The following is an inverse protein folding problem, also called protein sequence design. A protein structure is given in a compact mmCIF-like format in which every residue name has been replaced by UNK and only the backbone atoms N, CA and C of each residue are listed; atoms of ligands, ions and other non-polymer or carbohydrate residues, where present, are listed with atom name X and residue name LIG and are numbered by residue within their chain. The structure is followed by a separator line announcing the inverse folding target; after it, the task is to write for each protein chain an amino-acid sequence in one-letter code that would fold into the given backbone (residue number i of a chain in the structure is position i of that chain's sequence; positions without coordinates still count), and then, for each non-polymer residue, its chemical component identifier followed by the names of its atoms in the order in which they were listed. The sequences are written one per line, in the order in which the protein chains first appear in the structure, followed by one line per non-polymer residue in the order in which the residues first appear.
data_IF_978162455121
#
_entry.id   IF_978162455121
#
_cell.length_a   1.000
_cell.length_b   1.000
_cell.length_c   1.000
_cell.angle_alpha   90.00
_cell.angle_beta   90.00
_cell.angle_gamma   90.00
#
_symmetry.space_group_name_H-M   'P 1'
#
loop_
_entity.id
_entity.type
_entity.pdbx_description
1 polymer ?
#
# COMPACT_ATOMS: atom_id res chain seq x y z
N UNK A 1 1.11 -37.56 -29.39
CA UNK A 1 0.33 -36.35 -28.92
C UNK A 1 1.21 -35.53 -27.68
N UNK A 2 1.75 -34.26 -27.98
CA UNK A 2 2.64 -33.87 -26.77
C UNK A 2 1.70 -32.60 -26.36
N UNK A 3 0.94 -32.49 -25.14
CA UNK A 3 0.18 -31.63 -24.78
C UNK A 3 0.98 -30.52 -23.76
N UNK A 4 1.91 -30.13 -23.76
CA UNK A 4 2.57 -29.43 -22.79
C UNK A 4 1.93 -27.67 -22.59
N UNK A 5 0.41 -28.56 -21.71
CA UNK A 5 -0.08 -26.81 -20.94
C UNK A 5 1.50 -26.25 -20.08
N UNK A 6 1.84 -25.76 -20.31
CA UNK A 6 3.33 -24.90 -20.50
C UNK A 6 2.21 -23.39 -19.00
N UNK A 7 2.59 -23.44 -18.10
CA UNK A 7 1.83 -22.23 -17.00
C UNK A 7 1.49 -21.43 -17.64
N UNK A 8 -0.08 -21.27 -17.33
CA UNK A 8 -0.39 -19.92 -17.55
C UNK A 8 -0.20 -19.51 -16.15
N UNK A 9 0.76 -18.24 -16.04
CA UNK A 9 1.17 -17.54 -15.15
C UNK A 9 0.27 -16.50 -15.34
N UNK A 10 -1.07 -16.65 -14.65
CA UNK A 10 -2.40 -15.90 -14.62
C UNK A 10 -1.91 -14.86 -13.94
N UNK A 11 -1.55 -13.61 -14.60
CA UNK A 11 -1.31 -12.62 -14.42
C UNK A 11 -2.77 -11.95 -13.62
N UNK A 12 -3.36 -12.58 -12.27
CA UNK A 12 -4.21 -12.52 -11.72
C UNK A 12 -4.03 -11.08 -10.76
N UNK A 13 -4.46 -10.03 -11.18
CA UNK A 13 -3.71 -8.31 -10.66
C UNK A 13 -4.10 -8.69 -9.19
N UNK A 14 -2.58 -7.88 -8.67
CA UNK A 14 -2.17 -7.18 -7.41
C UNK A 14 -2.76 -6.12 -7.49
N UNK A 15 -4.60 -6.32 -7.69
CA UNK A 15 -5.22 -4.84 -6.94
C UNK A 15 -5.46 -4.78 -5.84
N UNK A 16 -4.03 -4.51 -5.37
CA UNK A 16 -3.88 -4.20 -3.89
C UNK A 16 -4.91 -2.50 -3.91
N UNK A 17 -6.02 -2.85 -3.68
CA UNK A 17 -6.87 -1.59 -2.90
C UNK A 17 -5.89 -0.50 -2.11
N UNK A 18 -5.18 -0.48 -1.65
CA UNK A 18 -4.29 0.54 -0.93
C UNK A 18 -5.59 1.57 -0.24
N UNK A 19 -5.36 2.12 1.06
CA UNK A 19 -6.44 2.22 1.98
C UNK A 19 -6.22 3.80 1.76
N UNK A 20 -5.41 4.09 1.12
CA UNK A 20 -4.98 5.73 0.73
C UNK A 20 -5.32 5.77 -1.21
N UNK A 21 -5.23 7.38 -1.65
CA UNK A 21 -4.64 7.45 -2.70
C UNK A 21 -4.35 8.69 -2.95
N UNK A 22 -3.10 8.48 -3.53
CA UNK A 22 -2.43 9.69 -4.18
C UNK A 22 -3.27 11.15 -4.37
N UNK A 23 -2.87 12.07 -4.34
CA UNK A 23 -3.42 13.36 -4.45
C UNK A 23 -4.82 13.82 -3.29
N UNK A 24 -5.24 12.64 -2.88
CA UNK A 24 -6.11 13.32 -2.24
C UNK A 24 -5.69 13.37 -0.72
N UNK A 25 -6.71 14.41 -0.10
CA UNK A 25 -6.02 14.13 1.30
C UNK A 25 -6.86 13.67 2.27
N UNK A 26 -6.46 13.54 3.52
CA UNK A 26 -7.38 12.55 4.38
C UNK A 26 -6.95 13.22 6.24
N UNK A 27 -7.94 13.52 6.91
CA UNK A 27 -7.83 13.79 8.34
C UNK A 27 -7.01 12.45 9.08
N UNK A 28 -6.05 12.85 9.56
CA UNK A 28 -5.48 11.82 10.39
C UNK A 28 -4.65 12.20 11.71
N UNK A 29 -4.38 11.70 12.96
CA UNK A 29 -3.74 11.82 14.01
C UNK A 29 -2.61 11.39 13.75
N UNK A 30 -1.21 11.84 14.43
CA UNK A 30 -0.21 11.39 14.35
C UNK A 30 0.20 10.72 15.78
N UNK A 31 0.35 9.71 15.73
CA UNK A 31 0.76 8.70 16.75
C UNK A 31 1.94 8.58 17.60
N UNK A 32 2.89 8.93 16.27
CA UNK A 32 3.96 8.69 16.81
C UNK A 32 5.58 9.90 16.00
N UNK A 33 6.53 10.41 16.34
CA UNK A 33 7.18 11.05 15.77
C UNK A 33 8.39 10.39 15.51
N UNK A 34 9.10 10.16 14.51
CA UNK A 34 10.23 9.34 13.71
C UNK A 34 12.05 10.02 14.69
N UNK A 35 13.00 9.58 14.77
CA UNK A 35 14.17 9.94 14.71
C UNK A 35 14.43 11.30 14.03
N UNK A 36 13.99 11.29 13.05
CA UNK A 36 14.39 12.53 11.83
C UNK A 36 13.71 13.45 12.71
N UNK A 37 12.41 13.37 12.91
CA UNK A 37 10.98 14.34 13.16
C UNK A 37 10.12 14.10 12.36
N UNK A 38 10.18 13.34 11.53
CA UNK A 38 8.45 12.87 10.28
C UNK A 38 7.68 12.43 11.61
N UNK A 39 6.55 12.87 11.19
CA UNK A 39 5.41 12.44 11.70
C UNK A 39 4.80 11.18 11.66
N UNK A 40 4.50 10.41 12.40
CA UNK A 40 3.88 9.01 11.77
C UNK A 40 2.29 9.13 11.81
N UNK A 41 1.51 8.58 11.19
CA UNK A 41 0.11 8.40 11.46
C UNK A 41 -0.46 7.14 10.29
N UNK A 42 -1.65 6.45 10.81
CA UNK A 42 -1.72 5.31 10.37
C UNK A 42 -3.75 5.71 10.00
N UNK A 43 -3.99 5.07 8.43
CA UNK A 43 -4.65 4.71 8.37
C UNK A 43 -5.41 3.11 7.65
N UNK A 44 -6.32 2.34 8.52
CA UNK A 44 -6.31 1.18 8.18
C UNK A 44 -5.41 0.57 8.51
N UNK A 45 -4.51 0.16 9.16
CA UNK A 45 -2.92 -0.12 9.26
C UNK A 45 -1.85 -0.02 8.10
N UNK A 46 -2.26 1.08 6.86
CA UNK A 46 -1.00 1.54 6.17
C UNK A 46 -0.67 2.75 6.60
N UNK A 47 0.56 2.70 6.80
CA UNK A 47 1.76 3.81 7.60
C UNK A 47 1.85 5.00 6.86
N UNK A 48 1.77 5.56 7.42
CA UNK A 48 2.17 7.35 6.72
C UNK A 48 3.12 8.66 7.16
N UNK A 49 3.98 8.62 6.08
CA UNK A 49 4.74 9.62 7.26
C UNK A 49 4.38 11.04 6.65
N UNK A 50 4.69 11.99 7.50
CA UNK A 50 4.09 13.16 7.45
C UNK A 50 5.83 13.97 7.82
N UNK A 51 6.06 15.27 6.77
CA UNK A 51 7.07 15.85 7.04
C UNK A 51 6.80 17.10 6.76
#
# INVERSE_FOLDING_TARGET
MYGNNRGSFSSGGFTSSSPVEAGKTYEVEIEDISRQGDGIARVEGFVIFVS
#
